data_IF_266777010615
#
_entry.id   IF_266777010615
#
_cell.length_a   1.000
_cell.length_b   1.000
_cell.length_c   1.000
_cell.angle_alpha   90.00
_cell.angle_beta   90.00
_cell.angle_gamma   90.00
#
_symmetry.space_group_name_H-M   'P 1'
#
loop_
_entity.id
_entity.type
_entity.pdbx_description
1 polymer ?
#
# COMPACT_ATOMS: atom_id res chain seq x y z
N UNK A 1 -4.65 7.79 8.46
CA UNK A 1 -5.71 6.60 7.87
C UNK A 1 -5.62 4.88 8.41
N UNK A 2 -6.23 3.93 8.18
CA UNK A 2 -6.22 2.50 8.23
C UNK A 2 -5.67 2.29 7.25
N UNK A 3 -5.04 1.46 7.04
CA UNK A 3 -4.02 0.01 5.93
C UNK A 3 -4.22 -1.49 6.58
N UNK A 4 -3.82 -2.48 5.63
CA UNK A 4 -3.53 -3.78 6.40
C UNK A 4 -2.14 -3.86 6.73
N UNK A 5 -2.07 -4.19 7.62
CA UNK A 5 -0.52 -4.52 8.52
C UNK A 5 0.45 -4.71 7.60
N UNK A 6 -0.24 -5.48 6.21
CA UNK A 6 0.98 -6.37 5.56
C UNK A 6 1.50 -5.02 4.41
N UNK A 7 0.85 -3.78 4.24
CA UNK A 7 1.29 -2.71 4.14
C UNK A 7 2.85 -1.91 4.40
N UNK A 8 2.85 -2.26 5.72
CA UNK A 8 3.89 -1.60 6.39
C UNK A 8 5.18 -2.83 6.60
N UNK A 9 6.18 -1.72 5.79
CA UNK A 9 7.66 -2.58 5.00
C UNK A 9 8.41 -1.77 6.79
N UNK A 10 9.20 -2.86 7.67
CA UNK A 10 10.41 -2.08 8.51
C UNK A 10 9.06 -1.91 9.83
N UNK A 11 9.07 -0.71 10.09
CA UNK A 11 8.59 0.20 11.57
C UNK A 11 8.01 1.31 10.81
N UNK A 12 8.15 2.01 9.70
CA UNK A 12 7.53 3.39 9.34
C UNK A 12 7.41 3.60 7.96
N UNK A 13 7.89 2.42 6.83
CA UNK A 13 7.83 2.90 5.79
C UNK A 13 6.22 2.09 5.08
N UNK A 14 6.05 3.07 3.75
CA UNK A 14 4.88 2.14 2.85
C UNK A 14 5.48 2.68 1.60
N UNK A 15 4.74 1.97 0.58
CA UNK A 15 4.86 2.48 -0.50
C UNK A 15 3.68 2.60 -1.90
N UNK A 16 3.51 4.00 -2.22
CA UNK A 16 2.69 4.34 -3.24
C UNK A 16 3.30 3.74 -4.23
N UNK A 17 1.93 3.66 -4.91
CA UNK A 17 2.20 3.89 -7.13
C UNK A 17 1.66 4.95 -7.07
N UNK A 18 3.20 5.82 -7.83
CA UNK A 18 2.86 6.65 -8.80
C UNK A 18 3.80 6.78 -10.37
N UNK A 19 2.88 6.88 -10.96
CA UNK A 19 3.54 6.93 -12.92
C UNK A 19 4.22 5.62 -12.96
N UNK A 20 3.85 4.44 -12.25
CA UNK A 20 3.96 3.23 -12.35
C UNK A 20 4.95 2.35 -11.43
N UNK A 21 5.66 3.32 -10.77
CA UNK A 21 7.06 3.27 -10.12
C UNK A 21 6.20 3.39 -8.49
N UNK A 22 7.09 2.33 -7.80
CA UNK A 22 6.79 2.63 -5.91
C UNK A 22 7.91 3.43 -5.70
N UNK A 23 6.69 4.71 -4.83
CA UNK A 23 7.28 5.44 -4.14
C UNK A 23 7.63 5.23 -2.63
N UNK A 24 8.78 5.16 -1.75
CA UNK A 24 8.76 4.90 -0.67
C UNK A 24 8.45 6.34 0.39
N UNK A 25 7.36 6.04 1.33
CA UNK A 25 6.91 7.16 2.10
C UNK A 25 7.36 6.93 3.44
N UNK A 26 7.74 7.56 4.27
CA UNK A 26 7.81 7.20 5.96
C UNK A 26 6.72 7.91 6.59
N UNK A 27 5.82 7.14 7.62
CA UNK A 27 4.53 7.29 7.93
C UNK A 27 5.01 7.23 9.51
N UNK A 28 4.10 7.53 10.24
CA UNK A 28 3.85 7.74 11.90
C UNK A 28 2.82 6.50 12.07
N UNK A 29 3.70 5.70 12.81
CA UNK A 29 2.02 4.86 13.31
C UNK A 29 1.61 5.16 14.32
N UNK A 30 0.39 5.25 14.31
CA UNK A 30 -0.76 6.24 15.65
C UNK A 30 -0.93 4.84 16.33
N UNK A 31 -1.05 3.12 15.95
CA UNK A 31 -1.76 2.26 16.52
C UNK A 31 -2.35 1.48 15.52
N UNK A 32 -3.16 0.55 16.28
CA UNK A 32 -4.05 -0.15 15.58
C UNK A 32 -5.34 -0.57 15.87
N UNK A 33 -6.60 -0.78 15.07
CA UNK A 33 -7.72 -1.27 15.11
C UNK A 33 -8.10 -2.19 14.60
N UNK A 34 -9.18 -3.21 14.93
CA UNK A 34 -9.79 -4.09 14.47
C UNK A 34 -10.56 -3.70 12.69
N UNK A 35 -9.99 -4.22 11.92
CA UNK A 35 -10.25 -4.49 10.61
C UNK A 35 -11.68 -4.71 10.33
N UNK A 36 -12.32 -3.70 9.03
CA UNK A 36 -13.78 -4.08 8.35
C UNK A 36 -13.67 -5.69 8.22
N UNK A 37 -12.56 -6.29 7.09
CA UNK A 37 -12.47 -7.36 6.25
C UNK A 37 -11.81 -8.93 7.18
N UNK A 38 -11.78 -9.17 8.52
CA UNK A 38 -10.99 -9.69 9.10
C UNK A 38 -9.56 -9.58 9.15
N UNK A 39 -9.22 -9.11 10.46
CA UNK A 39 -7.64 -8.59 10.71
C UNK A 39 -7.74 -7.54 11.50
N UNK A 40 -6.68 -7.22 12.00
CA UNK A 40 -6.06 -5.68 12.62
C UNK A 40 -5.66 -4.98 11.85
N UNK A 41 -6.52 -3.74 11.66
CA UNK A 41 -5.30 -2.68 11.07
C UNK A 41 -4.61 -1.80 11.04
N UNK A 42 -3.40 -1.26 10.93
CA UNK A 42 -2.48 -0.11 11.20
C UNK A 42 -2.95 1.14 10.98
N UNK A 43 -3.29 1.77 12.24
CA UNK A 43 -3.32 3.20 11.94
C UNK A 43 -2.25 4.09 11.87
N UNK A 44 -2.22 5.08 10.87
CA UNK A 44 -0.96 5.62 10.28
C UNK A 44 -1.13 7.28 10.01
N UNK A 45 -0.23 8.55 10.37
CA UNK A 45 -0.10 9.44 9.66
C UNK A 45 0.78 9.06 8.95
N UNK A 46 0.84 10.63 7.39
CA UNK A 46 1.24 11.02 6.52
C UNK A 46 0.94 12.31 6.11
N UNK A 47 2.05 13.17 5.27
CA UNK A 47 1.57 14.25 5.00
C UNK A 47 1.46 14.39 3.59
N UNK A 48 1.70 12.85 2.84
CA UNK A 48 1.77 12.81 1.62
C UNK A 48 1.05 12.00 1.14
N UNK A 49 0.33 11.40 1.76
CA UNK A 49 -0.28 10.44 1.04
C UNK A 49 -2.04 10.39 1.41
N UNK A 50 -2.61 10.68 0.24
CA UNK A 50 -3.76 10.94 0.06
C UNK A 50 -4.98 9.97 0.14
N UNK A 51 -6.36 9.87 0.42
CA UNK A 51 -7.27 9.08 0.11
C UNK A 51 -7.31 8.70 -1.80
N UNK A 52 -7.44 7.69 -2.02
CA UNK A 52 -7.18 7.16 -3.50
C UNK A 52 -6.08 7.15 -4.14
N UNK A 53 -4.76 7.34 -3.34
CA UNK A 53 -3.87 6.68 -3.48
C UNK A 53 -3.48 5.35 -3.14
N UNK A 54 -2.88 4.29 -4.60
CA UNK A 54 -2.48 3.29 -4.40
C UNK A 54 -1.50 3.10 -3.90
N UNK A 55 -1.47 1.86 -3.10
CA UNK A 55 -0.59 1.37 -1.69
C UNK A 55 -0.48 -0.09 -1.89
N UNK A 56 0.75 -0.56 -2.16
CA UNK A 56 1.14 -1.42 -1.80
C UNK A 56 0.89 -2.15 -0.73
N UNK A 57 -0.20 -3.55 -0.56
CA UNK A 57 -0.30 -4.50 0.27
C UNK A 57 0.38 -5.63 0.40
N UNK A 58 1.33 -5.87 -0.75
CA UNK A 58 2.00 -7.50 -0.59
C UNK A 58 3.11 -7.09 0.13
N UNK A 59 3.92 -8.31 0.27
CA UNK A 59 5.25 -8.23 0.60
C UNK A 59 6.08 -8.52 -0.66
N UNK A 60 6.78 -7.73 -0.66
CA UNK A 60 7.80 -8.19 -1.81
C UNK A 60 8.54 -8.05 -1.19
N UNK A 61 10.15 -9.07 -1.49
CA UNK A 61 11.23 -9.43 -1.07
C UNK A 61 12.04 -8.15 -1.63
N UNK A 62 12.82 -7.35 -0.80
CA UNK A 62 13.63 -6.36 -1.55
C UNK A 62 12.86 -5.30 -1.92
N UNK A 63 11.80 -4.92 -1.62
CA UNK A 63 11.04 -3.29 -2.22
C UNK A 63 12.17 -2.71 -1.72
N UNK A 64 12.50 -1.80 -2.89
CA UNK A 64 13.28 -0.43 -3.23
C UNK A 64 12.09 0.37 -3.97
N UNK A 65 12.65 1.74 -3.42
CA UNK A 65 12.12 3.21 -4.60
C UNK A 65 12.08 2.86 -5.38
N UNK A 66 11.16 3.19 -6.65
CA UNK A 66 11.63 3.41 -8.18
C UNK A 66 11.96 2.21 -8.77
N UNK A 67 11.21 0.69 -7.95
CA UNK A 67 10.70 -0.09 -8.40
C UNK A 67 9.68 -0.09 -9.63
N UNK A 68 9.75 -0.54 -11.04
CA UNK A 68 8.97 -0.57 -12.05
C UNK A 68 7.74 -1.59 -11.76
N UNK A 69 6.29 -1.62 -11.35
CA UNK A 69 5.18 -2.00 -11.14
C UNK A 69 4.41 -1.99 -12.26
N UNK A 70 3.69 -3.02 -12.90
CA UNK A 70 2.50 -2.86 -13.73
C UNK A 70 1.16 -3.33 -12.97
N UNK A 71 0.17 -2.07 -13.17
CA UNK A 71 -1.36 -3.21 -12.91
C UNK A 71 -1.41 -3.93 -13.92
N UNK A 72 -1.75 -4.96 -13.31
CA UNK A 72 -2.60 -6.57 -14.22
C UNK A 72 -4.09 -6.13 -14.10
N UNK A 73 -4.18 -5.31 -15.14
CA UNK A 73 -6.15 -5.57 -15.19
C UNK A 73 -6.61 -7.25 -15.84
N UNK A 74 -6.77 -7.83 -14.90
CA UNK A 74 -7.05 -8.86 -15.83
C UNK A 74 -8.70 -8.60 -16.81
N UNK A 75 -8.16 -7.65 -18.14
CA UNK A 75 -9.50 -7.39 -19.22
C UNK A 75 -9.41 -9.39 -20.03
N UNK A 76 -10.01 -10.08 -19.06
CA UNK A 76 -10.79 -11.22 -19.44
C UNK A 76 -12.42 -11.23 -19.67
N UNK A 77 -13.01 -11.54 -20.87
CA UNK A 77 -14.12 -11.45 -20.99
C UNK A 77 -15.08 -11.00 -21.07
N UNK A 78 -15.72 -10.43 -22.19
CA UNK A 78 -17.08 -10.55 -22.66
C UNK A 78 -17.48 -10.65 -24.10
N UNK A 79 -17.48 -11.65 -24.31
CA UNK A 79 -18.00 -11.84 -26.07
C UNK A 79 -19.27 -11.63 -25.74
N UNK A 80 -19.54 -10.67 -27.49
CA UNK A 80 -21.12 -10.78 -27.44
C UNK A 80 -21.22 -12.05 -27.98
#
# INVERSE_FOLDING_TARGET
>A
MALPPQALYGNDRIYRLVNDQLEAINVVRLGSRPGAEQGSEILIHSEVLQPGDWVLTTQLPNAISGLPIRRITDSGNSTP
#
